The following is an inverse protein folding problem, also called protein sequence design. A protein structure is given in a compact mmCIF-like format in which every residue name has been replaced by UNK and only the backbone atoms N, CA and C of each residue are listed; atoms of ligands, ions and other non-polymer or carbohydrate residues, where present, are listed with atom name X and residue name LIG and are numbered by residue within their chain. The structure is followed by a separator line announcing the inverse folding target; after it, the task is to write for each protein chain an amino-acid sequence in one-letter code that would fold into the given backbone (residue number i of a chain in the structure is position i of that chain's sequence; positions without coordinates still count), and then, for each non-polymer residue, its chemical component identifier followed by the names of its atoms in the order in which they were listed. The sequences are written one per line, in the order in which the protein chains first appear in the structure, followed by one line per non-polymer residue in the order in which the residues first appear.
data_IF_455803595490
#
_entry.id   IF_455803595490
#
_cell.length_a   1.000
_cell.length_b   1.000
_cell.length_c   1.000
_cell.angle_alpha   90.00
_cell.angle_beta   90.00
_cell.angle_gamma   90.00
#
_symmetry.space_group_name_H-M   'P 1'
#
loop_
_entity.id
_entity.type
_entity.pdbx_description
1 polymer ?
#
# COMPACT_ATOMS: atom_id res chain seq x y z
N UNK A 1 -8.21 -13.92 -11.83
CA UNK A 1 -7.15 -14.04 -10.80
C UNK A 1 -7.21 -14.85 -9.74
N UNK A 2 -6.27 -15.85 -9.51
CA UNK A 2 -6.25 -16.69 -8.36
C UNK A 2 -5.42 -15.73 -7.27
N UNK A 3 -6.00 -15.45 -5.86
CA UNK A 3 -5.28 -14.76 -4.98
C UNK A 3 -4.70 -16.21 -3.99
N UNK A 4 -3.40 -16.46 -3.63
CA UNK A 4 -2.76 -17.11 -2.59
C UNK A 4 -2.98 -16.62 -1.44
N UNK A 5 -3.67 -16.81 -0.27
CA UNK A 5 -3.80 -16.34 0.53
C UNK A 5 -2.94 -17.39 1.89
N UNK A 6 -2.26 -16.82 2.28
CA UNK A 6 -1.14 -17.04 3.20
C UNK A 6 -1.18 -15.90 4.61
N UNK A 7 -0.31 -16.52 5.95
CA UNK A 7 -0.40 -15.71 6.94
C UNK A 7 1.24 -15.11 7.11
N UNK A 8 1.37 -13.25 7.00
CA UNK A 8 1.96 -12.57 7.42
C UNK A 8 2.31 -11.50 7.94
N UNK A 9 3.21 -11.35 8.22
CA UNK A 9 3.55 -9.58 8.98
C UNK A 9 3.46 -8.78 8.18
N UNK A 10 2.20 -7.81 8.13
CA UNK A 10 2.70 -6.23 7.41
C UNK A 10 3.93 -5.40 7.77
N UNK A 11 4.82 -5.51 8.35
CA UNK A 11 6.21 -5.53 8.80
C UNK A 11 7.03 -6.01 7.08
N UNK A 12 7.06 -7.38 6.86
CA UNK A 12 8.06 -7.86 6.30
C UNK A 12 7.38 -7.51 4.27
N UNK A 13 5.97 -6.93 4.39
CA UNK A 13 5.59 -6.55 3.02
C UNK A 13 6.47 -4.60 3.27
N UNK A 14 6.36 -4.38 4.16
CA UNK A 14 6.53 -2.61 3.86
C UNK A 14 8.54 -3.00 4.12
N UNK A 15 8.95 -3.67 4.69
CA UNK A 15 10.21 -3.33 4.59
C UNK A 15 10.94 -3.87 2.60
N UNK A 16 10.37 -4.77 2.35
CA UNK A 16 10.25 -5.21 1.03
C UNK A 16 9.83 -3.97 0.08
N UNK A 17 8.85 -3.27 0.44
CA UNK A 17 8.30 -2.11 -0.63
C UNK A 17 9.78 -1.15 -0.63
N UNK A 18 9.84 -0.88 0.83
CA UNK A 18 10.75 0.40 0.96
C UNK A 18 12.39 -0.32 0.53
N UNK A 19 13.08 -1.53 0.42
CA UNK A 19 13.69 -1.49 -0.04
C UNK A 19 14.03 -1.60 -1.73
N UNK A 20 12.80 -2.07 -2.46
CA UNK A 20 12.80 -1.68 -3.64
C UNK A 20 12.66 -0.30 -4.20
N UNK A 21 12.48 0.62 -3.72
CA UNK A 21 12.97 1.80 -4.01
C UNK A 21 14.27 2.79 -3.21
N UNK A 22 14.95 2.38 -2.57
CA UNK A 22 15.82 2.66 -1.47
C UNK A 22 16.85 2.99 -3.03
N UNK A 23 17.19 2.58 -4.16
CA UNK A 23 18.38 2.97 -4.97
C UNK A 23 18.10 3.50 -5.90
N UNK A 24 16.78 4.06 -5.79
CA UNK A 24 15.70 5.21 -6.42
C UNK A 24 15.86 6.40 -5.54
N UNK A 25 16.05 6.21 -4.54
CA UNK A 25 15.76 7.47 -3.50
C UNK A 25 17.31 8.15 -3.40
N UNK A 26 18.10 7.19 -3.35
CA UNK A 26 19.14 7.58 -3.06
C UNK A 26 19.95 8.52 -4.26
N UNK A 27 19.89 7.91 -6.00
CA UNK A 27 20.08 8.88 -6.77
C UNK A 27 18.83 9.90 -7.06
N UNK A 28 17.52 10.42 -6.57
CA UNK A 28 17.35 11.61 -6.93
C UNK A 28 17.65 12.10 -5.20
N UNK A 29 18.46 12.19 -4.56
CA UNK A 29 18.79 12.59 -3.19
C UNK A 29 17.42 12.67 -2.36
N UNK A 30 16.73 11.58 -2.69
CA UNK A 30 15.29 12.26 -1.72
C UNK A 30 15.26 11.12 -0.52
N UNK A 31 14.61 11.91 0.70
CA UNK A 31 14.82 11.59 2.50
C UNK A 31 13.13 11.18 2.02
N UNK A 32 13.01 9.78 2.61
CA UNK A 32 12.32 8.92 3.10
C UNK A 32 12.01 8.68 4.70
N UNK A 33 11.01 8.82 4.75
CA UNK A 33 10.00 9.58 6.15
C UNK A 33 9.02 8.64 6.20
N UNK A 34 8.72 7.37 7.70
CA UNK A 34 8.05 6.53 7.56
C UNK A 34 7.62 6.35 8.99
N UNK A 35 5.89 7.05 9.01
CA UNK A 35 5.06 7.11 10.13
C UNK A 35 4.62 5.81 10.43
N UNK A 36 4.70 4.41 10.75
CA UNK A 36 4.62 3.99 11.09
C UNK A 36 4.38 3.26 12.46
N UNK A 37 3.48 2.71 13.20
CA UNK A 37 3.47 2.95 14.28
C UNK A 37 3.81 0.86 14.55
N UNK A 38 5.03 0.65 15.18
CA UNK A 38 5.03 -0.79 15.45
C UNK A 38 4.41 -1.64 15.56
N UNK A 39 2.83 -1.57 16.10
CA UNK A 39 1.60 -2.19 17.17
C UNK A 39 1.00 -2.88 15.16
N UNK A 40 1.23 -1.86 14.08
CA UNK A 40 1.02 -2.04 12.67
C UNK A 40 1.89 -3.12 11.82
N UNK A 41 3.24 -3.05 12.44
CA UNK A 41 3.82 -3.43 11.37
C UNK A 41 4.34 -5.07 12.38
N UNK A 42 3.58 -4.83 13.19
CA UNK A 42 3.21 -6.27 13.89
C UNK A 42 2.50 -7.42 13.76
N UNK A 43 1.21 -6.06 12.76
CA UNK A 43 -0.10 -6.93 12.68
C UNK A 43 -0.04 -8.43 12.10
N UNK A 44 -0.78 -9.22 12.53
CA UNK A 44 -0.38 -10.74 11.53
C UNK A 44 -2.06 -10.43 10.77
N UNK A 45 -1.78 -10.81 9.55
CA UNK A 45 -2.77 -10.65 8.54
C UNK A 45 -3.04 -11.82 7.40
N UNK A 46 -3.99 -11.68 6.99
CA UNK A 46 -3.86 -13.26 6.14
C UNK A 46 -4.25 -12.69 4.49
N UNK A 47 -4.18 -13.10 3.81
CA UNK A 47 -4.42 -12.28 2.19
C UNK A 47 -3.00 -12.99 1.37
N UNK A 48 -2.99 -12.25 0.10
CA UNK A 48 -1.92 -12.22 -0.61
C UNK A 48 -0.52 -11.88 -0.67
N UNK A 49 0.38 -11.96 0.13
CA UNK A 49 1.38 -10.98 0.42
C UNK A 49 2.13 -10.48 -0.68
N UNK A 50 2.94 -11.65 -1.77
CA UNK A 50 3.11 -10.65 -3.06
C UNK A 50 2.89 -10.04 -3.44
N UNK A 51 1.04 -10.07 -3.98
CA UNK A 51 0.92 -9.21 -4.43
C UNK A 51 0.33 -7.64 -3.92
N UNK A 52 0.27 -8.17 -2.75
CA UNK A 52 0.20 -6.54 -1.93
C UNK A 52 1.44 -6.28 -1.72
N UNK A 53 2.59 -6.77 -1.65
CA UNK A 53 3.87 -5.92 -2.14
C UNK A 53 3.88 -4.83 -3.92
N UNK A 54 3.61 -5.97 -4.41
CA UNK A 54 3.17 -5.48 -5.81
C UNK A 54 2.80 -4.22 -6.07
N UNK A 55 1.30 -4.14 -5.77
CA UNK A 55 0.89 -3.22 -5.50
C UNK A 55 1.80 -1.90 -5.16
N UNK A 56 1.94 -2.28 -3.96
CA UNK A 56 2.43 -1.24 -2.48
C UNK A 56 3.81 -0.13 -3.56
N UNK A 57 4.59 -1.00 -4.30
CA UNK A 57 5.85 -0.89 -4.40
C UNK A 57 5.08 -0.06 -5.46
N UNK A 58 4.93 -0.44 -6.59
CA UNK A 58 4.35 0.14 -8.23
C UNK A 58 3.94 1.65 -7.85
N UNK A 59 3.29 1.73 -6.46
CA UNK A 59 2.32 2.97 -6.21
C UNK A 59 3.60 4.12 -5.46
N UNK A 60 4.52 3.26 -4.87
CA UNK A 60 5.89 3.69 -4.15
C UNK A 60 6.57 4.46 -4.65
N UNK A 61 6.75 3.51 -6.27
CA UNK A 61 7.99 3.80 -7.32
C UNK A 61 7.70 4.90 -8.02
N UNK A 62 6.51 4.90 -8.48
CA UNK A 62 6.05 6.25 -9.08
C UNK A 62 6.11 7.61 -8.22
N UNK A 63 5.50 7.39 -6.66
CA UNK A 63 5.69 8.81 -6.16
C UNK A 63 7.31 8.77 -5.90
N UNK A 64 8.19 8.20 -5.90
CA UNK A 64 9.89 8.51 -5.92
C UNK A 64 10.31 9.05 -7.35
N UNK A 65 9.87 7.99 -8.36
CA UNK A 65 10.15 8.63 -9.39
C UNK A 65 9.11 9.89 -10.11
N UNK A 66 8.28 10.43 -9.61
CA UNK A 66 8.07 11.74 -9.82
C UNK A 66 8.13 12.92 -9.28
N UNK A 67 8.58 12.54 -7.93
CA UNK A 67 8.88 13.45 -6.98
C UNK A 67 10.38 14.56 -7.56
N UNK A 68 9.96 15.80 -6.83
CA UNK A 68 11.08 16.99 -7.25
C UNK A 68 12.79 16.68 -6.62
N UNK A 69 13.33 16.32 -7.23
CA UNK A 69 14.71 16.02 -6.92
C UNK A 69 15.68 16.87 -6.16
N UNK A 70 15.12 17.88 -5.36
CA UNK A 70 15.66 19.00 -4.64
C UNK A 70 15.38 18.62 -3.72
N UNK A 71 16.15 17.98 -2.36
CA UNK A 71 16.28 17.61 -1.10
C UNK A 71 14.79 17.37 -0.57
N UNK A 72 14.52 16.76 -1.46
CA UNK A 72 12.77 16.61 -1.29
C UNK A 72 12.25 15.56 0.42
N UNK A 73 11.26 15.38 0.09
CA UNK A 73 10.95 14.06 1.13
C UNK A 73 9.72 13.50 0.56
N UNK A 74 9.83 11.94 0.58
CA UNK A 74 8.48 11.13 0.14
C UNK A 74 8.16 10.98 2.23
N UNK A 75 7.02 10.58 1.70
CA UNK A 75 6.60 10.03 3.78
C UNK A 75 5.46 9.00 3.16
N UNK A 76 5.72 8.01 3.66
CA UNK A 76 4.73 6.64 3.78
C UNK A 76 3.87 6.62 5.45
N UNK A 77 2.62 6.85 5.33
CA UNK A 77 2.06 6.94 6.44
C UNK A 77 0.83 5.56 6.83
N UNK A 78 1.00 5.35 7.65
CA UNK A 78 -0.02 3.91 8.10
C UNK A 78 -1.47 4.33 8.92
N UNK A 79 -2.38 3.88 9.02
CA UNK A 79 -3.18 4.23 9.63
C UNK A 79 -4.18 3.00 9.57
N UNK A 80 -5.10 2.40 10.81
CA UNK A 80 -5.95 1.38 10.90
C UNK A 80 -7.11 1.99 11.29
N UNK A 81 -8.17 1.60 10.61
CA UNK A 81 -9.58 1.32 10.42
C UNK A 81 -10.36 0.99 10.96
N UNK A 82 -11.63 1.24 11.31
CA UNK A 82 -12.69 0.42 12.18
C UNK A 82 -12.32 -1.40 11.75
N UNK A 83 -12.69 -1.70 12.85
CA UNK A 83 -12.57 -3.34 12.64
C UNK A 83 -13.88 -3.87 12.50
N UNK A 84 -14.11 -4.39 11.54
CA UNK A 84 -15.24 -5.18 10.66
C UNK A 84 -15.44 -6.70 11.29
N UNK A 85 -16.28 -7.41 11.35
CA UNK A 85 -16.81 -8.92 11.03
C UNK A 85 -17.88 -9.14 10.57
N UNK A 86 -17.11 -10.06 9.31
CA UNK A 86 -17.66 -10.78 8.00
C UNK A 86 -17.43 -12.50 8.31
N UNK A 87 -18.69 -13.17 8.03
CA UNK A 87 -18.63 -14.42 8.32
C UNK A 87 -18.01 -14.97 9.14
N UNK A 88 -17.62 -14.53 10.51
CA UNK A 88 -16.83 -15.33 11.72
C UNK A 88 -15.64 -14.44 11.50
N UNK A 89 -15.03 -13.73 10.59
CA UNK A 89 -13.42 -12.97 10.38
C UNK A 89 -13.44 -11.71 11.03
N UNK A 90 -12.65 -11.53 11.78
CA UNK A 90 -12.00 -10.27 11.85
C UNK A 90 -11.13 -9.56 10.48
N UNK A 91 -11.88 -8.24 10.18
CA UNK A 91 -10.81 -7.76 9.30
C UNK A 91 -10.47 -6.17 9.64
N UNK A 92 -9.45 -5.74 9.31
CA UNK A 92 -8.88 -4.65 9.98
C UNK A 92 -8.78 -4.01 8.46
N UNK A 93 -9.40 -2.67 8.71
CA UNK A 93 -9.06 -1.43 7.97
C UNK A 93 -7.55 -0.68 7.63
N UNK A 94 -7.22 -0.79 6.46
CA UNK A 94 -5.65 -0.37 6.35
C UNK A 94 -5.51 0.63 5.61
N UNK A 95 -5.27 1.84 6.28
CA UNK A 95 -5.23 3.27 5.11
C UNK A 95 -3.53 3.63 4.46
N UNK A 96 -3.12 3.01 3.53
CA UNK A 96 -2.00 3.38 3.53
C UNK A 96 -1.95 4.93 2.54
N UNK A 97 -0.74 5.92 3.32
CA UNK A 97 -0.59 7.12 2.26
C UNK A 97 0.88 7.79 2.31
N UNK A 98 0.93 7.40 0.71
CA UNK A 98 2.30 7.55 -0.05
C UNK A 98 2.41 9.19 -0.36
N UNK A 99 3.02 10.01 0.20
CA UNK A 99 3.20 11.23 -0.20
C UNK A 99 4.68 11.97 -1.00
N UNK A 100 4.37 12.85 -1.90
CA UNK A 100 5.52 13.54 -2.13
C UNK A 100 5.64 15.33 -2.36
N UNK A 101 5.83 15.89 -2.21
CA UNK A 101 5.79 17.45 -2.94
C UNK A 101 6.16 17.23 -4.42
N UNK A 102 5.22 18.66 -5.07
CA UNK A 102 5.71 19.16 -6.46
C UNK A 102 4.41 19.03 -6.90
N UNK A 103 4.00 18.85 -8.30
CA UNK A 103 3.41 19.02 -9.11
C UNK A 103 2.40 17.87 -9.44
N UNK A 104 2.87 16.50 -8.84
CA UNK A 104 2.18 15.32 -8.99
C UNK A 104 2.83 14.69 -10.02
N UNK A 105 1.97 13.61 -10.14
CA UNK A 105 1.90 12.67 -11.50
C UNK A 105 1.30 13.02 -12.92
N UNK A 106 2.13 12.89 -14.22
CA UNK A 106 1.66 13.25 -15.73
C UNK A 106 0.12 13.17 -15.69
N UNK A 107 -0.75 13.94 -16.41
CA UNK A 107 -1.72 13.50 -16.74
C UNK A 107 -2.14 12.44 -17.11
N UNK A 108 -1.68 12.14 -17.91
CA UNK A 108 -1.71 11.20 -19.30
C UNK A 108 -1.51 9.61 -18.75
N UNK A 109 -0.49 10.00 -17.54
CA UNK A 109 -0.24 8.39 -16.51
C UNK A 109 -1.78 8.04 -15.62
N UNK A 110 -1.92 9.27 -15.03
CA UNK A 110 -2.91 9.15 -14.22
C UNK A 110 -4.65 8.86 -15.01
N UNK A 111 -5.02 9.01 -15.89
CA UNK A 111 -5.95 9.00 -17.10
C UNK A 111 -5.40 7.18 -17.44
N UNK A 112 -4.08 6.77 -17.60
CA UNK A 112 -4.01 5.62 -18.01
C UNK A 112 -4.39 4.72 -16.55
N UNK A 113 -3.96 5.28 -16.00
CA UNK A 113 -4.22 4.25 -14.42
C UNK A 113 -6.14 3.84 -13.99
N UNK A 114 -6.78 5.30 -14.70
CA UNK A 114 -8.24 4.75 -13.95
C UNK A 114 -8.99 4.62 -15.25
N UNK A 115 -8.53 5.44 -16.41
CA UNK A 115 -9.68 5.02 -17.73
C UNK A 115 -8.59 4.58 -18.82
N UNK A 116 -8.09 3.55 -19.08
CA UNK A 116 -7.04 2.86 -19.83
C UNK A 116 -7.88 2.16 -20.12
N UNK A 117 -8.01 2.17 -21.70
CA UNK A 117 -8.84 0.83 -22.31
C UNK A 117 -8.08 0.26 -22.90
N UNK A 118 -8.52 0.45 -24.19
CA UNK A 118 -7.67 -0.41 -25.49
C UNK A 118 -6.45 0.37 -25.91
N UNK A 119 -6.17 1.68 -25.49
CA UNK A 119 -5.06 2.29 -25.53
C UNK A 119 -4.33 2.72 -24.64
N UNK A 120 -3.15 3.02 -24.34
CA UNK A 120 -2.42 2.84 -23.34
C UNK A 120 -0.98 3.99 -23.60
N UNK A 121 -0.91 5.18 -23.26
CA UNK A 121 -0.23 6.22 -23.48
C UNK A 121 1.56 6.34 -22.91
N UNK A 122 1.62 5.02 -22.02
CA UNK A 122 2.32 5.06 -20.86
C UNK A 122 2.32 3.95 -20.75
N UNK A 123 3.80 3.10 -20.02
CA UNK A 123 4.19 2.12 -19.93
C UNK A 123 3.49 2.23 -18.28
N UNK A 124 4.46 3.17 -17.21
CA UNK A 124 4.32 3.59 -16.34
C UNK A 124 2.50 3.47 -16.08
N UNK A 125 1.79 3.89 -16.56
CA UNK A 125 -0.14 4.09 -16.44
C UNK A 125 -0.43 2.49 -16.84
N UNK A 126 -0.04 1.66 -17.71
CA UNK A 126 -0.37 0.42 -17.98
C UNK A 126 -0.15 -0.18 -16.32
N UNK A 127 1.36 -0.48 -15.76
CA UNK A 127 1.30 -0.33 -14.57
C UNK A 127 0.56 -0.22 -13.26
N UNK A 128 0.26 0.71 -13.50
CA UNK A 128 -0.59 1.18 -11.89
C UNK A 128 -1.93 1.24 -12.21
N UNK A 129 -2.57 0.86 -13.57
CA UNK A 129 -3.88 0.39 -13.86
C UNK A 129 -3.76 -1.24 -13.45
N UNK A 130 -2.94 -1.78 -13.75
CA UNK A 130 -3.02 -3.31 -13.47
C UNK A 130 -2.95 -3.34 -11.83
N UNK A 131 -2.06 -2.85 -11.26
CA UNK A 131 -2.14 -2.43 -9.42
C UNK A 131 -3.10 -2.36 -9.18
N UNK A 132 -4.13 -1.04 -9.55
CA UNK A 132 -5.06 -0.28 -8.94
C UNK A 132 -6.73 -1.42 -8.93
N UNK A 133 -6.28 -2.90 -10.49
CA UNK A 133 -6.74 -3.86 -10.90
C UNK A 133 -6.48 -4.71 -9.68
N UNK A 134 -5.00 -4.99 -9.28
CA UNK A 134 -4.66 -6.26 -8.47
C UNK A 134 -5.84 -5.77 -6.72
N UNK A 135 -5.45 -4.57 -6.79
CA UNK A 135 -5.97 -3.95 -5.30
C UNK A 135 -7.24 -4.36 -4.93
N UNK A 136 -8.13 -4.10 -6.36
CA UNK A 136 -9.49 -4.30 -6.18
C UNK A 136 -10.21 -5.80 -5.80
N UNK A 137 -9.27 -6.65 -6.75
CA UNK A 137 -9.23 -7.87 -6.65
C UNK A 137 -8.92 -8.04 -5.32
N UNK A 138 -8.20 -7.28 -4.14
CA UNK A 138 -8.00 -8.03 -2.89
C UNK A 138 -8.47 -7.02 -2.13
N UNK A 139 -9.90 -6.70 -2.09
CA UNK A 139 -11.21 -5.97 -1.48
C UNK A 139 -10.43 -4.50 -1.34
N UNK A 140 -9.39 -4.20 -2.09
CA UNK A 140 -9.03 -1.97 -1.54
C UNK A 140 -9.74 -1.76 -2.81
N UNK A 141 -8.95 -0.23 -2.56
CA UNK A 141 -9.18 0.85 -3.81
C UNK A 141 -7.71 2.01 -3.57
N UNK A 142 -8.13 2.39 -4.47
CA UNK A 142 -7.11 3.77 -4.31
C UNK A 142 -7.20 4.76 -5.29
N UNK A 143 -6.80 6.00 -4.59
CA UNK A 143 -7.16 7.24 -5.15
C UNK A 143 -5.93 7.99 -5.05
N UNK A 144 -5.81 9.10 -5.94
CA UNK A 144 -4.83 9.63 -6.36
C UNK A 144 -5.01 11.02 -6.03
N UNK A 145 -4.32 12.04 -4.38
CA UNK A 145 -5.19 13.45 -4.23
C UNK A 145 -4.02 14.51 -4.41
N UNK A 146 -4.25 15.30 -5.21
CA UNK A 146 -3.31 16.69 -5.31
C UNK A 146 -4.09 18.05 -4.17
N UNK A 147 -3.23 17.95 -3.31
CA UNK A 147 -3.86 18.98 -1.96
C UNK A 147 -2.64 19.90 -1.35
N UNK A 148 -3.49 21.31 -1.40
CA UNK A 148 -1.90 22.20 -0.28
C UNK A 148 -0.57 21.78 -0.70
N UNK A 149 0.15 21.92 -2.09
CA UNK A 149 1.65 21.36 -2.93
C UNK A 149 1.89 19.47 -2.18
N UNK A 150 1.12 19.01 -1.73
CA UNK A 150 0.90 17.78 -1.78
C UNK A 150 0.52 17.14 -2.55
N UNK A 151 1.31 15.47 -2.69
CA UNK A 151 0.36 14.84 -4.42
C UNK A 151 0.67 13.45 -3.37
N UNK A 152 -0.44 12.60 -3.10
CA UNK A 152 0.09 10.76 -2.89
C UNK A 152 -1.29 9.95 -2.96
N UNK A 153 -0.91 8.84 -3.11
CA UNK A 153 -1.30 7.84 -3.25
C UNK A 153 -2.38 7.60 -1.83
N UNK A 154 -3.34 7.37 -1.45
CA UNK A 154 -4.57 7.20 -0.12
C UNK A 154 -4.77 5.33 -0.85
N UNK A 155 -4.24 4.74 -0.84
CA UNK A 155 -4.21 3.15 -0.41
C UNK A 155 -5.61 2.60 0.88
N UNK A 156 -6.74 2.27 0.48
CA UNK A 156 -7.56 1.38 1.23
C UNK A 156 -7.51 0.07 1.23
N UNK A 157 -7.29 -0.59 1.79
CA UNK A 157 -7.33 -2.40 1.79
C UNK A 157 -8.76 -2.61 3.38
N UNK A 158 -9.22 -3.80 3.42
CA UNK A 158 -9.66 -4.34 4.11
C UNK A 158 -9.07 -5.90 3.80
N UNK A 159 -7.97 -6.29 5.09
CA UNK A 159 -7.24 -7.73 5.15
C UNK A 159 -8.15 -7.88 6.68
N UNK A 160 -8.00 -9.63 6.36
CA UNK A 160 -8.08 -10.34 7.40
C UNK A 160 -7.11 -10.63 8.68
N UNK A 161 -7.81 -10.19 9.87
CA UNK A 161 -6.62 -9.63 11.11
C UNK A 161 -6.67 -11.46 11.46
N UNK A 162 -5.25 -12.00 11.50
CA UNK A 162 -5.42 -13.23 12.41
C UNK A 162 -4.78 -12.82 13.96
N UNK A 163 -5.50 -12.67 14.92
CA UNK A 163 -5.50 -12.74 15.79
C UNK A 163 -4.79 -13.80 16.62
N UNK A 164 -3.72 -13.93 16.59
CA UNK A 164 -2.99 -14.48 17.28
C UNK A 164 -4.06 -15.89 18.46
N UNK A 165 -4.38 -16.96 17.70
CA UNK A 165 -5.25 -17.73 18.74
C UNK A 165 -4.33 -17.86 20.18
N UNK A 166 -4.75 -16.50 21.30
CA UNK A 166 -4.76 -16.80 22.36
C UNK A 166 -5.03 -18.11 22.99
N UNK A 167 -4.30 -19.27 23.38
CA UNK A 167 -4.49 -20.21 23.83
C UNK A 167 -5.77 -19.78 25.14
N UNK A 168 -6.66 -20.65 24.30
CA UNK A 168 -7.87 -21.10 25.56
C UNK A 168 -6.89 -22.06 26.34
N UNK A 169 -6.34 -21.51 27.44
CA UNK A 169 -5.84 -22.19 28.85
C UNK A 169 -7.02 -23.01 29.68
N UNK A 170 -7.18 -23.90 29.71
CA UNK A 170 -7.87 -24.31 30.14
C UNK A 170 -8.62 -23.96 31.26
N UNK A 171 -9.88 -23.32 32.01
CA UNK A 171 -9.58 -23.21 33.37
C UNK A 171 -10.67 -24.93 33.47
N UNK A 172 -9.78 -25.46 33.97
CA UNK A 172 -10.53 -26.96 34.72
C UNK A 172 -11.19 -26.60 35.25
N UNK A 173 -13.02 -26.36 35.25
CA UNK A 173 -13.67 -26.48 36.44
C UNK A 173 -13.29 -27.60 37.44
N UNK A 174 -13.26 -27.00 38.62
CA UNK A 174 -13.08 -27.26 40.29
C UNK A 174 -14.47 -27.05 41.02
#
# INVERSE_FOLDING_TARGET
MELNVEEFLLGNVLDAVVSQVMMLLKEKKLQLVCEIPEEIKTLPLSGDQIKLQQVLSDFLHNIVHHAPSSDGWIEIKISTGLKMIQDFNEFVHLQFRMTHIGQGLPPDLIHDMFEGGDQWNTQEGLGLNLSRKLLSAMNGRVQYVREHGKCFFLVDIDLKNRRAREKGKQIQVR
#
